data_IF_640425654917
#
_entry.id   IF_640425654917
#
_cell.length_a   1.000
_cell.length_b   1.000
_cell.length_c   1.000
_cell.angle_alpha   90.00
_cell.angle_beta   90.00
_cell.angle_gamma   90.00
#
_symmetry.space_group_name_H-M   'P 1'
#
loop_
_entity.id
_entity.type
_entity.pdbx_description
1 polymer ?
#
# COMPACT_ATOMS: atom_id res chain seq x y z
N UNK A 1 4.84 17.52 -19.34
CA UNK A 1 3.81 16.43 -18.48
C UNK A 1 3.15 15.24 -19.27
N UNK A 2 2.80 14.37 -19.41
CA UNK A 2 1.57 13.57 -19.62
C UNK A 2 1.08 12.87 -18.52
N UNK A 3 -0.34 13.16 -18.83
CA UNK A 3 -1.39 12.45 -18.26
C UNK A 3 -2.39 11.38 -19.33
N UNK A 4 -2.73 10.59 -18.34
CA UNK A 4 -3.34 9.47 -18.97
C UNK A 4 -4.35 9.20 -17.89
N UNK A 5 -5.86 8.62 -18.47
CA UNK A 5 -6.62 7.29 -17.58
C UNK A 5 -5.95 6.51 -17.86
N UNK A 6 -6.43 6.08 -16.88
CA UNK A 6 -6.48 4.15 -16.46
C UNK A 6 -7.23 3.50 -15.95
N UNK A 7 -7.29 2.45 -15.97
CA UNK A 7 -7.94 1.07 -15.27
C UNK A 7 -6.34 0.23 -14.22
N UNK A 8 -6.93 0.53 -13.14
CA UNK A 8 -6.10 -0.13 -11.95
C UNK A 8 -6.86 -1.42 -11.75
N UNK A 9 -5.99 -1.97 -11.26
CA UNK A 9 -6.27 -3.36 -10.77
C UNK A 9 -5.36 -3.35 -9.63
N UNK A 10 -5.71 -3.58 -8.00
CA UNK A 10 -5.55 -3.61 -6.79
C UNK A 10 -4.99 -5.10 -6.49
N UNK A 11 -3.81 -5.85 -6.18
CA UNK A 11 -4.54 -7.29 -5.08
C UNK A 11 -3.02 -6.97 -4.08
N UNK A 12 -4.01 -7.34 -3.02
CA UNK A 12 -3.25 -7.64 -1.35
C UNK A 12 -3.64 -9.19 -1.06
N UNK A 13 -2.28 -9.19 -0.25
CA UNK A 13 -2.72 -10.75 0.52
C UNK A 13 -2.32 -10.31 2.03
N UNK A 14 -2.74 -10.67 2.84
CA UNK A 14 -2.27 -9.91 4.30
C UNK A 14 -2.08 -11.54 5.12
N UNK A 15 -1.09 -11.25 5.88
CA UNK A 15 -0.80 -12.52 6.86
C UNK A 15 -0.22 -11.96 8.15
N UNK A 16 -0.85 -12.66 9.00
CA UNK A 16 -0.39 -11.79 10.47
C UNK A 16 1.08 -12.68 10.49
N UNK A 17 2.08 -12.31 10.99
CA UNK A 17 3.66 -12.53 11.58
C UNK A 17 3.78 -12.28 12.40
N UNK A 18 4.64 -13.24 13.08
CA UNK A 18 5.20 -12.97 14.28
C UNK A 18 6.22 -11.71 14.61
N UNK A 19 7.07 -11.34 13.43
CA UNK A 19 7.84 -10.60 13.43
C UNK A 19 7.38 -8.63 14.02
N UNK A 20 8.23 -8.48 15.21
CA UNK A 20 7.54 -7.69 16.21
C UNK A 20 9.59 -6.88 16.05
N UNK A 21 9.24 -5.69 15.12
CA UNK A 21 10.06 -4.77 14.80
C UNK A 21 9.98 -3.61 15.79
N UNK A 22 9.42 -3.37 16.48
CA UNK A 22 8.89 -1.94 17.06
C UNK A 22 9.08 -1.74 17.90
N UNK A 23 9.50 -2.97 19.48
CA UNK A 23 10.12 -2.99 20.21
C UNK A 23 11.55 -3.14 20.38
N UNK A 24 12.13 -3.57 19.59
CA UNK A 24 13.72 -3.65 18.90
C UNK A 24 14.22 -2.31 18.69
N UNK A 25 13.24 -1.57 17.85
CA UNK A 25 14.19 0.21 17.17
C UNK A 25 13.94 0.63 18.67
N UNK A 26 12.80 0.63 19.52
CA UNK A 26 12.50 1.61 20.72
C UNK A 26 13.54 1.36 22.28
N UNK A 27 14.09 0.17 21.45
CA UNK A 27 15.46 -0.78 23.07
C UNK A 27 14.32 -1.04 24.47
N UNK A 28 12.97 -1.16 24.16
CA UNK A 28 12.04 -1.78 24.90
C UNK A 28 12.10 -3.13 25.27
N UNK A 29 12.90 -3.64 26.62
CA UNK A 29 12.45 -5.29 26.77
C UNK A 29 10.90 -5.82 26.67
N UNK A 30 10.68 -6.39 25.69
CA UNK A 30 9.20 -6.91 25.64
C UNK A 30 9.05 -7.97 26.36
N UNK A 31 8.44 -7.37 27.73
CA UNK A 31 8.00 -8.93 28.63
C UNK A 31 6.75 -9.32 27.94
N UNK A 32 7.36 -11.00 27.27
CA UNK A 32 6.27 -11.86 27.09
C UNK A 32 4.86 -11.26 27.27
N UNK A 33 4.28 -10.79 26.23
CA UNK A 33 3.09 -11.01 26.35
C UNK A 33 2.45 -12.64 26.00
N UNK A 34 1.91 -12.98 27.13
CA UNK A 34 1.12 -14.48 26.84
C UNK A 34 0.27 -14.19 25.54
N UNK A 35 0.14 -14.83 24.80
CA UNK A 35 -0.89 -14.87 23.18
C UNK A 35 -2.23 -14.87 23.88
N UNK A 36 -2.27 -13.95 24.25
CA UNK A 36 -4.29 -13.85 24.21
C UNK A 36 -4.66 -14.38 22.91
N UNK A 37 -5.01 -15.94 22.18
CA UNK A 37 -5.92 -15.97 21.14
C UNK A 37 -7.25 -14.84 21.04
N UNK A 38 -6.60 -14.05 20.00
CA UNK A 38 -7.93 -13.33 19.62
C UNK A 38 -8.83 -14.26 18.80
N UNK A 39 -9.86 -13.98 18.51
CA UNK A 39 -10.64 -14.76 18.19
C UNK A 39 -10.70 -14.50 16.56
N UNK A 40 -10.25 -15.72 15.49
CA UNK A 40 -9.81 -15.37 14.47
C UNK A 40 -11.40 -14.95 14.05
N UNK A 41 -11.73 -13.85 13.87
CA UNK A 41 -12.60 -13.05 12.41
C UNK A 41 -12.32 -13.58 11.52
N UNK A 42 -13.38 -13.85 10.60
CA UNK A 42 -13.00 -14.91 9.24
C UNK A 42 -12.46 -13.72 8.27
N UNK A 43 -11.17 -13.96 8.63
CA UNK A 43 -10.02 -13.22 7.21
C UNK A 43 -10.54 -13.81 6.00
N UNK A 44 -10.59 -12.93 5.22
CA UNK A 44 -10.70 -14.02 3.55
C UNK A 44 -9.47 -14.67 3.08
N UNK A 45 -9.47 -15.85 3.25
CA UNK A 45 -8.60 -16.93 2.66
C UNK A 45 -8.05 -16.72 1.65
N UNK A 46 -6.97 -15.72 1.14
CA UNK A 46 -6.46 -15.27 -0.02
C UNK A 46 -6.47 -14.18 -0.44
N UNK A 47 -6.12 -13.81 -1.63
CA UNK A 47 -5.73 -12.33 -2.33
C UNK A 47 -7.29 -11.55 -2.52
N UNK A 48 -7.13 -10.61 -1.94
CA UNK A 48 -8.67 -9.51 -1.98
C UNK A 48 -7.81 -8.55 -3.85
N UNK A 49 -8.40 -9.04 -4.60
CA UNK A 49 -8.75 -8.21 -6.00
C UNK A 49 -9.48 -7.22 -5.86
N UNK A 50 -9.01 -6.06 -6.32
CA UNK A 50 -10.21 -4.62 -6.53
C UNK A 50 -9.94 -3.79 -7.93
N UNK A 51 -10.72 -3.44 -8.67
CA UNK A 51 -10.63 -2.87 -9.61
C UNK A 51 -11.06 -1.25 -9.25
N UNK A 52 -10.41 0.00 -10.05
CA UNK A 52 -10.54 1.26 -9.87
C UNK A 52 -10.24 2.02 -11.21
N UNK A 53 -10.79 2.97 -11.08
CA UNK A 53 -10.12 3.82 -11.91
C UNK A 53 -9.25 5.07 -11.88
N UNK A 54 -8.54 5.58 -12.59
CA UNK A 54 -7.20 6.53 -12.10
C UNK A 54 -6.75 7.15 -12.86
N UNK A 55 -5.25 7.56 -12.24
CA UNK A 55 -4.84 8.87 -13.56
C UNK A 55 -3.31 8.39 -13.27
N UNK A 56 -2.63 8.69 -14.54
CA UNK A 56 -1.19 8.36 -14.29
C UNK A 56 -0.79 9.65 -15.14
N UNK A 57 0.05 10.12 -13.99
CA UNK A 57 1.00 11.09 -14.60
C UNK A 57 2.50 10.80 -14.35
N UNK A 58 3.12 11.01 -16.08
CA UNK A 58 3.92 10.40 -16.13
C UNK A 58 5.33 12.29 -15.98
N UNK A 59 5.24 12.76 -15.23
CA UNK A 59 5.98 13.89 -15.22
C UNK A 59 8.35 13.70 -15.84
N UNK A 60 9.07 15.07 -16.28
CA UNK A 60 10.18 14.60 -16.65
C UNK A 60 11.50 13.75 -15.36
N UNK A 61 10.98 14.08 -13.91
CA UNK A 61 11.74 13.26 -13.05
C UNK A 61 11.25 12.31 -12.36
N UNK A 62 9.68 12.01 -12.02
CA UNK A 62 8.72 11.31 -11.56
C UNK A 62 7.73 10.45 -12.08
N UNK A 63 7.10 9.56 -11.21
CA UNK A 63 5.40 9.02 -12.28
C UNK A 63 4.65 9.10 -10.91
N UNK A 64 3.27 9.02 -11.23
CA UNK A 64 2.57 9.38 -10.06
C UNK A 64 1.33 8.52 -10.62
N UNK A 65 0.38 7.72 -9.56
CA UNK A 65 -0.47 7.06 -10.05
C UNK A 65 -1.68 7.59 -8.81
N UNK A 66 -2.89 8.14 -8.89
CA UNK A 66 -3.61 8.61 -8.35
C UNK A 66 -4.92 8.02 -8.84
N UNK A 67 -5.77 7.18 -7.31
CA UNK A 67 -7.00 6.71 -7.71
C UNK A 67 -7.70 7.33 -5.82
N UNK A 68 -9.16 7.15 -6.33
CA UNK A 68 -10.01 7.20 -4.90
C UNK A 68 -9.89 5.73 -4.04
N UNK A 69 -10.30 5.48 -2.94
CA UNK A 69 -10.21 4.62 -2.69
C UNK A 69 -11.51 3.87 -2.23
N UNK A 70 -11.75 2.85 -2.18
CA UNK A 70 -13.18 1.75 -2.05
C UNK A 70 -13.72 1.22 -1.14
N UNK A 71 -14.98 0.86 -0.51
CA UNK A 71 -15.02 0.30 0.84
C UNK A 71 -14.17 -0.89 0.74
N UNK A 72 -14.39 -1.59 0.19
CA UNK A 72 -13.33 -2.97 0.13
C UNK A 72 -11.98 -2.90 0.38
N UNK A 73 -11.27 -1.63 0.62
CA UNK A 73 -9.89 -1.09 1.27
C UNK A 73 -9.85 -1.04 2.99
N UNK A 74 -11.41 -0.49 3.27
CA UNK A 74 -11.85 -0.14 4.17
C UNK A 74 -11.44 1.75 4.40
N UNK A 75 -11.02 2.47 3.86
CA UNK A 75 -10.74 3.09 3.42
C UNK A 75 -11.40 4.49 2.59
N UNK A 76 -12.42 3.66 2.27
CA UNK A 76 -13.71 4.79 1.10
C UNK A 76 -13.62 6.61 1.95
N UNK A 77 -13.72 6.85 0.93
CA UNK A 77 -13.44 8.69 1.12
C UNK A 77 -12.06 9.32 1.09
N UNK A 78 -11.32 8.42 0.80
CA UNK A 78 -9.27 8.72 0.64
C UNK A 78 -9.16 8.96 -0.54
N UNK A 79 -8.24 9.92 -0.88
CA UNK A 79 -7.58 9.44 -2.48
C UNK A 79 -6.00 8.96 -1.95
N UNK A 80 -5.21 8.14 -2.84
CA UNK A 80 -4.52 7.59 -2.86
C UNK A 80 -3.55 8.10 -3.74
N UNK A 81 -2.90 7.74 -3.62
CA UNK A 81 -1.20 8.41 -4.27
C UNK A 81 0.26 7.85 -4.83
N UNK A 82 0.09 7.11 -5.73
CA UNK A 82 1.34 6.34 -5.58
C UNK A 82 2.62 6.63 -6.53
N UNK A 83 3.98 7.39 -5.60
CA UNK A 83 4.65 7.84 -6.51
C UNK A 83 6.07 7.33 -6.21
N UNK A 84 7.10 7.19 -7.52
CA UNK A 84 8.41 7.39 -7.31
C UNK A 84 9.39 8.51 -8.22
N UNK A 85 10.56 8.42 -8.16
CA UNK A 85 11.50 8.97 -8.74
C UNK A 85 12.06 8.52 -10.01
N UNK A 86 12.20 8.63 -11.62
CA UNK A 86 13.07 7.68 -12.61
C UNK A 86 14.23 7.36 -11.91
N UNK A 87 14.79 8.20 -11.37
CA UNK A 87 16.03 8.01 -11.03
C UNK A 87 16.53 7.04 -9.32
N UNK A 88 15.34 7.15 -8.92
CA UNK A 88 15.23 5.80 -7.67
C UNK A 88 13.58 4.79 -7.63
N UNK A 89 13.82 4.60 -8.93
CA UNK A 89 12.39 3.96 -8.80
C UNK A 89 12.20 2.60 -7.65
N UNK A 90 13.28 2.29 -7.43
CA UNK A 90 12.92 1.47 -6.05
C UNK A 90 12.43 1.88 -4.96
N UNK A 91 12.53 3.17 -4.41
CA UNK A 91 11.71 4.12 -3.47
C UNK A 91 10.30 4.47 -3.85
N UNK A 92 9.95 3.77 -3.30
CA UNK A 92 8.02 4.00 -3.61
C UNK A 92 7.73 4.50 -2.28
N UNK A 93 6.78 5.63 -2.86
CA UNK A 93 5.82 6.67 -1.63
C UNK A 93 4.50 6.85 -1.64
N UNK A 94 3.70 5.90 -0.67
CA UNK A 94 2.02 6.02 -1.33
C UNK A 94 1.71 7.10 -0.02
N UNK A 95 0.68 7.80 -0.58
CA UNK A 95 -0.03 9.02 0.24
C UNK A 95 -1.26 8.66 -0.02
N UNK A 96 -1.77 8.88 1.40
CA UNK A 96 -3.32 9.06 1.62
C UNK A 96 -3.58 10.12 1.90
N UNK A 97 -5.18 10.55 1.70
CA UNK A 97 -5.65 11.69 1.87
C UNK A 97 -7.41 11.24 2.31
N UNK A 98 -8.21 12.47 2.78
CA UNK A 98 -9.45 12.37 3.38
C UNK A 98 -9.75 11.58 5.01
N UNK A 99 -10.70 10.36 4.59
CA UNK A 99 -10.79 9.81 5.80
C UNK A 99 -9.64 8.89 6.47
N UNK A 100 -8.33 8.76 6.06
CA UNK A 100 -7.17 8.22 5.89
C UNK A 100 -6.22 9.16 5.92
N UNK A 101 -5.42 9.88 6.62
CA UNK A 101 -4.31 10.58 6.22
C UNK A 101 -2.99 9.50 6.64
N UNK A 102 -2.05 9.27 5.69
CA UNK A 102 -0.73 8.67 5.70
C UNK A 102 0.35 8.90 4.57
N UNK A 103 1.52 8.57 5.49
CA UNK A 103 2.90 8.60 3.74
C UNK A 103 3.67 7.35 4.59
N UNK A 104 3.17 6.37 3.56
CA UNK A 104 4.34 5.23 3.54
C UNK A 104 5.11 4.97 2.87
N UNK A 105 6.63 4.74 3.03
CA UNK A 105 7.78 4.80 1.91
C UNK A 105 8.24 3.40 2.52
N UNK A 106 8.22 2.68 0.76
CA UNK A 106 8.87 1.63 0.44
C UNK A 106 10.57 1.91 0.26
N UNK A 107 11.39 1.19 0.86
CA UNK A 107 12.46 0.91 0.87
C UNK A 107 13.52 -0.67 1.32
N UNK A 108 13.25 -1.40 -0.24
CA UNK A 108 13.86 -2.41 0.11
C UNK A 108 14.64 -2.60 1.10
N UNK A 109 14.52 -3.68 2.48
CA UNK A 109 15.52 -3.80 3.66
C UNK A 109 15.51 -2.42 4.64
N UNK A 110 14.80 -1.24 4.63
CA UNK A 110 14.61 -0.37 5.72
C UNK A 110 13.76 -0.36 6.26
N UNK A 111 12.92 0.21 7.63
CA UNK A 111 12.05 0.72 8.10
C UNK A 111 11.86 1.87 8.40
N UNK A 112 10.61 2.03 8.08
CA UNK A 112 10.04 3.69 8.29
C UNK A 112 9.09 4.01 9.15
N UNK A 113 9.13 4.74 10.35
CA UNK A 113 8.50 4.51 10.99
C UNK A 113 7.29 6.39 10.43
N UNK A 114 5.81 5.67 10.60
CA UNK A 114 4.84 6.89 9.83
C UNK A 114 3.75 7.19 10.59
N UNK A 115 3.18 8.11 11.00
CA UNK A 115 1.87 8.51 11.26
C UNK A 115 0.46 8.34 10.63
N UNK A 116 0.13 7.37 11.24
CA UNK A 116 -1.40 6.47 10.27
C UNK A 116 -2.38 7.49 11.66
N UNK A 117 -3.09 8.51 10.39
CA UNK A 117 -4.43 9.58 11.02
C UNK A 117 -5.58 9.01 10.48
N UNK A 118 -6.76 8.46 11.69
CA UNK A 118 -7.74 8.17 11.50
C UNK A 118 -8.89 9.39 11.56
N UNK A 119 -10.34 9.18 11.61
CA UNK A 119 -10.94 9.84 12.63
C UNK A 119 -11.26 10.18 13.65
N UNK A 120 -10.79 9.25 14.29
CA UNK A 120 -10.59 8.91 16.03
C UNK A 120 -9.73 9.29 16.62
N UNK A 121 -8.28 8.72 16.31
CA UNK A 121 -7.04 9.21 16.58
C UNK A 121 -5.96 8.69 15.53
N UNK A 122 -4.65 9.18 15.95
CA UNK A 122 -3.22 9.26 15.43
C UNK A 122 -2.68 8.15 15.99
N UNK A 123 -2.16 7.33 15.55
CA UNK A 123 -1.28 5.99 15.66
C UNK A 123 0.29 5.80 14.79
N UNK A 124 1.07 5.64 15.38
CA UNK A 124 2.13 5.25 14.99
C UNK A 124 2.55 3.92 14.49
N UNK A 125 3.20 3.56 13.12
CA UNK A 125 3.01 2.08 12.46
C UNK A 125 4.17 2.35 12.21
N UNK A 126 5.17 0.81 11.80
CA UNK A 126 6.35 1.27 11.70
C UNK A 126 6.28 0.28 10.21
N UNK A 127 6.54 0.18 8.70
CA UNK A 127 7.16 0.00 7.70
C UNK A 127 8.00 -0.70 7.41
N UNK A 128 8.20 -1.79 7.44
CA UNK A 128 9.09 -2.94 6.78
C UNK A 128 8.94 -3.30 5.86
N UNK A 129 10.13 -2.86 4.65
CA UNK A 129 9.78 -3.32 3.47
C UNK A 129 11.08 -4.50 3.10
N UNK A 130 10.20 -5.67 2.54
CA UNK A 130 10.96 -7.05 2.45
C UNK A 130 11.42 -6.82 0.57
N UNK A 131 10.48 -6.36 -0.27
CA UNK A 131 10.81 -6.13 -1.49
C UNK A 131 9.93 -4.96 -2.00
N UNK A 132 11.12 -4.25 -3.13
CA UNK A 132 10.09 -3.60 -4.23
C UNK A 132 10.47 -4.35 -5.35
N UNK A 133 9.62 -4.02 -6.62
CA UNK A 133 9.86 -4.51 -7.53
C UNK A 133 9.02 -3.70 -8.19
N UNK A 134 9.24 -2.37 -9.12
CA UNK A 134 8.90 -1.30 -9.61
C UNK A 134 9.03 -1.20 -11.34
N UNK A 135 8.17 -2.07 -11.92
CA UNK A 135 8.28 -2.18 -13.44
C UNK A 135 7.38 -1.10 -14.17
N UNK A 136 6.60 -0.25 -13.53
CA UNK A 136 6.06 0.19 -13.79
C UNK A 136 5.72 1.29 -15.22
N UNK A 137 6.71 1.35 -15.63
CA UNK A 137 7.09 1.76 -17.11
C UNK A 137 7.42 1.48 -18.34
N UNK A 138 7.42 -0.27 -17.54
CA UNK A 138 7.91 -1.37 -18.50
C UNK A 138 6.86 -2.08 -18.52
N UNK A 139 6.55 -2.68 -17.61
CA UNK A 139 5.13 -3.86 -17.61
C UNK A 139 3.80 -3.22 -17.40
N UNK A 140 3.40 -2.00 -16.58
CA UNK A 140 2.54 -1.58 -15.92
C UNK A 140 2.46 -1.70 -14.79
N UNK A 141 3.54 -2.73 -13.60
CA UNK A 141 2.91 -3.25 -12.73
C UNK A 141 4.28 -3.12 -11.33
N UNK A 142 3.46 -2.43 -10.17
CA UNK A 142 4.57 -2.35 -9.09
C UNK A 142 3.77 -3.39 -8.25
N UNK A 143 4.78 -4.34 -7.63
CA UNK A 143 4.75 -5.33 -6.49
C UNK A 143 5.67 -4.58 -5.09
N UNK A 144 4.69 -5.16 -4.23
CA UNK A 144 5.74 -4.44 -2.84
C UNK A 144 5.15 -5.53 -1.42
N UNK A 145 6.18 -5.81 -1.09
CA UNK A 145 6.14 -7.30 -0.33
C UNK A 145 6.74 -6.34 1.22
N UNK A 146 5.85 -6.20 2.34
CA UNK A 146 6.56 -5.16 3.51
C UNK A 146 5.48 -5.96 4.79
N UNK A 147 5.73 -5.50 5.55
CA UNK A 147 5.12 -6.23 6.80
C UNK A 147 5.13 -4.28 7.54
N UNK A 148 3.64 -4.75 8.03
CA UNK A 148 3.28 -2.95 8.88
C UNK A 148 3.41 -3.78 10.45
N UNK A 149 3.63 -2.59 11.62
CA UNK A 149 3.64 -3.37 12.80
C UNK A 149 3.17 -1.76 13.39
N UNK A 150 2.22 -2.20 14.46
CA UNK A 150 1.46 -1.14 14.71
C UNK A 150 1.60 -1.40 16.61
N UNK A 151 2.36 -0.71 17.43
CA UNK A 151 2.60 -0.77 18.87
C UNK A 151 1.48 -1.35 19.67
N UNK A 152 2.10 -2.61 20.25
CA UNK A 152 0.89 -3.30 20.67
C UNK A 152 -0.09 -4.20 20.44
N UNK A 153 0.91 -4.32 18.85
CA UNK A 153 -0.51 -5.41 17.96
C UNK A 153 0.41 -6.36 17.55
N UNK A 154 -0.40 -7.20 16.96
CA UNK A 154 0.12 -7.85 15.63
C UNK A 154 0.79 -7.16 14.74
N UNK A 155 1.88 -7.82 14.06
CA UNK A 155 2.44 -7.42 12.73
C UNK A 155 2.05 -8.32 11.50
N UNK A 156 1.71 -7.62 10.53
CA UNK A 156 1.27 -7.94 9.64
C UNK A 156 1.91 -8.00 8.01
N UNK A 157 1.81 -8.62 7.40
CA UNK A 157 3.15 -8.91 6.28
C UNK A 157 1.74 -8.72 4.99
N UNK A 158 2.24 -8.13 4.32
CA UNK A 158 1.12 -7.58 3.03
C UNK A 158 2.13 -8.22 1.81
N UNK A 159 1.42 -8.15 0.67
CA UNK A 159 2.30 -8.47 -0.59
C UNK A 159 0.90 -7.44 -1.49
N UNK A 160 1.16 -6.36 -1.83
CA UNK A 160 0.48 -5.90 -2.60
C UNK A 160 1.36 -5.25 -4.13
N UNK A 161 0.27 -5.24 -5.03
CA UNK A 161 0.33 -5.05 -6.27
C UNK A 161 -0.59 -4.79 -7.18
N UNK A 162 -0.14 -3.19 -7.97
CA UNK A 162 -0.38 -2.37 -8.97
C UNK A 162 -0.21 -2.76 -9.85
N UNK A 163 -1.76 -3.26 -11.03
CA UNK A 163 -1.42 -3.27 -11.89
C UNK A 163 -2.45 -2.13 -12.99
N UNK A 164 -1.29 -1.55 -13.77
CA UNK A 164 -2.47 -0.45 -14.27
C UNK A 164 -2.38 -0.97 -16.50
N UNK A 165 -3.46 -0.49 -16.51
CA UNK A 165 -4.22 -1.15 -17.99
C UNK A 165 -4.57 0.38 -18.20
N UNK A 166 -4.02 0.96 -19.98
CA UNK A 166 -4.01 2.26 -20.44
C UNK A 166 -5.57 1.84 -20.87
N UNK A 167 -6.25 2.90 -21.37
CA UNK A 167 -7.73 2.50 -21.78
C UNK A 167 -6.89 2.56 -23.26
N UNK A 168 -7.22 1.51 -24.31
CA UNK A 168 -7.24 2.33 -25.54
C UNK A 168 -8.33 2.89 -26.37
N UNK A 169 -8.40 3.97 -26.53
CA UNK A 169 -9.78 4.70 -26.59
C UNK A 169 -10.11 3.93 -28.45
N UNK A 170 -9.73 3.32 -28.64
CA UNK A 170 -10.37 2.35 -29.62
C UNK A 170 -11.56 1.19 -29.28
N UNK A 171 -11.33 0.39 -28.28
CA UNK A 171 -12.13 0.17 -27.48
C UNK A 171 -13.68 0.52 -26.64
N UNK A 172 -14.44 0.98 -27.21
CA UNK A 172 -15.25 1.74 -26.55
C UNK A 172 -16.37 0.75 -26.75
N UNK A 173 -17.05 0.03 -25.23
CA UNK A 173 -17.62 -1.15 -25.02
C UNK A 173 -18.93 -0.73 -25.70
N UNK A 174 -18.86 -1.87 -26.97
CA UNK A 174 -20.20 -2.09 -27.78
C UNK A 174 -21.77 -2.59 -26.64
N UNK A 175 -22.05 -1.91 -26.24
CA UNK A 175 -23.37 -2.12 -25.27
C UNK A 175 -24.32 -2.86 -26.35
N UNK A 176 -24.64 -3.66 -26.36
CA UNK A 176 -25.73 -4.07 -27.05
C UNK A 176 -26.86 -4.20 -26.18
#
# INVERSE_FOLDING_TARGET
MIKKFIRIKLTSLREATNDHFFGQMLGDDIEDFEDEEFPDEDEPEGPIEMFSEGELYIMPDRVIIAYDESELTGMEGSHTQVRFEKNAPELVTMMRNGSVNTILVFEEGKRHICTYQTPYMPFEICVFTKKVNNTLLENGVIDLDYIVEIRGAQAERTQFKIEIFEDDPTMSPQFE
#
